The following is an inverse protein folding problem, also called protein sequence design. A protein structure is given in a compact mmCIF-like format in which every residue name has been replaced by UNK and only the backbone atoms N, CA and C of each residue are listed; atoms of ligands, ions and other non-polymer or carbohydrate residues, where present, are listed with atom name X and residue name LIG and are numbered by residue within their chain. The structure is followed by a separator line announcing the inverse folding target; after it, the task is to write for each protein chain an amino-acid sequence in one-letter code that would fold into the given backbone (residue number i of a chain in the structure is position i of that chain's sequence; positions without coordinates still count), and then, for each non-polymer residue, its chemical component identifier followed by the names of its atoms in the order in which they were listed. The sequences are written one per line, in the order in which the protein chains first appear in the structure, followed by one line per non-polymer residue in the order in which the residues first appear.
data_IF_887565736211
#
_entry.id   IF_887565736211
#
_cell.length_a   1.000
_cell.length_b   1.000
_cell.length_c   1.000
_cell.angle_alpha   90.00
_cell.angle_beta   90.00
_cell.angle_gamma   90.00
#
_symmetry.space_group_name_H-M   'P 1'
#
loop_
_entity.id
_entity.type
_entity.pdbx_description
1 polymer ?
#
# COMPACT_ATOMS: atom_id res chain seq x y z
N UNK A 1 16.85 4.01 -18.98
CA UNK A 1 17.18 2.90 -17.99
C UNK A 1 18.60 2.94 -17.87
N UNK A 2 18.70 3.07 -15.89
CA UNK A 2 19.83 3.35 -15.58
C UNK A 2 20.01 2.09 -14.37
N UNK A 3 20.69 0.89 -14.53
CA UNK A 3 20.87 -0.39 -14.23
C UNK A 3 20.75 -0.07 -12.68
N UNK A 4 20.40 0.47 -11.81
CA UNK A 4 20.01 -0.62 -10.22
C UNK A 4 21.30 -1.97 -10.09
N UNK A 5 22.49 -1.27 -9.75
CA UNK A 5 23.03 -2.44 -9.41
C UNK A 5 22.31 -3.20 -7.99
N UNK A 6 21.92 -4.69 -8.24
CA UNK A 6 21.51 -4.83 -7.02
C UNK A 6 22.50 -4.95 -5.46
N UNK A 7 22.65 -4.38 -4.37
CA UNK A 7 23.52 -4.49 -3.73
C UNK A 7 23.46 -5.65 -2.89
N UNK A 8 24.36 -5.94 -3.16
CA UNK A 8 24.06 -7.37 -2.00
C UNK A 8 24.93 -7.39 -0.54
N UNK A 9 23.30 -7.27 0.50
CA UNK A 9 23.34 -7.24 1.60
C UNK A 9 23.71 -8.32 3.04
N UNK A 10 24.06 -8.74 3.93
CA UNK A 10 24.33 -9.05 4.95
C UNK A 10 23.18 -9.23 5.81
N UNK A 11 22.46 -10.48 5.77
CA UNK A 11 21.05 -10.46 6.18
C UNK A 11 20.45 -11.61 7.69
N UNK A 12 20.44 -11.21 8.94
CA UNK A 12 20.36 -11.76 9.63
C UNK A 12 18.66 -12.06 9.59
N UNK A 13 18.47 -13.43 8.86
CA UNK A 13 17.03 -14.03 9.24
C UNK A 13 16.22 -14.64 10.18
N UNK A 14 15.86 -13.73 11.27
CA UNK A 14 15.34 -14.24 12.36
C UNK A 14 14.03 -14.82 11.97
N UNK A 15 13.81 -16.33 12.53
CA UNK A 15 12.47 -16.73 12.14
C UNK A 15 11.96 -16.62 14.18
N UNK A 16 11.01 -16.06 14.64
CA UNK A 16 11.13 -15.85 16.17
C UNK A 16 10.39 -17.17 16.99
N UNK A 17 9.09 -17.38 16.20
CA UNK A 17 8.46 -18.60 16.93
C UNK A 17 9.14 -19.78 15.23
N UNK A 18 8.91 -20.90 15.97
CA UNK A 18 8.40 -21.90 15.34
C UNK A 18 8.02 -22.68 16.07
N UNK A 19 6.38 -23.14 14.86
CA UNK A 19 5.82 -24.36 15.46
C UNK A 19 5.83 -25.53 14.22
N UNK A 20 6.79 -26.60 15.07
CA UNK A 20 7.20 -27.57 14.14
C UNK A 20 5.54 -28.54 14.05
N UNK A 21 5.69 -28.47 12.63
CA UNK A 21 4.18 -29.26 11.84
C UNK A 21 4.61 -30.85 11.54
N UNK A 22 3.67 -32.04 12.07
CA UNK A 22 4.40 -33.17 12.07
C UNK A 22 4.04 -33.50 10.55
N UNK A 23 4.87 -35.13 10.47
CA UNK A 23 5.01 -35.41 8.92
C UNK A 23 3.87 -35.52 7.87
N UNK A 24 2.92 -36.11 8.77
CA UNK A 24 1.22 -36.00 8.28
C UNK A 24 0.45 -34.85 7.85
N UNK A 25 0.58 -33.95 8.82
CA UNK A 25 0.28 -32.78 8.44
C UNK A 25 0.77 -31.75 7.13
N UNK A 26 2.04 -32.09 7.30
CA UNK A 26 2.83 -31.66 6.28
C UNK A 26 2.53 -32.46 4.29
N UNK A 27 2.19 -33.35 4.71
CA UNK A 27 1.70 -34.38 3.68
C UNK A 27 0.47 -34.31 3.18
N UNK A 28 -0.66 -33.69 4.27
CA UNK A 28 -2.06 -33.29 3.87
C UNK A 28 -1.39 -32.05 2.73
N UNK A 29 -1.12 -30.95 4.00
CA UNK A 29 -0.88 -29.61 2.98
C UNK A 29 -0.41 -29.30 1.71
N UNK A 30 0.70 -30.38 1.39
CA UNK A 30 1.27 -30.49 -0.16
C UNK A 30 0.34 -30.89 -0.96
N UNK A 31 -0.51 -32.12 -0.49
CA UNK A 31 -1.42 -32.68 -1.39
C UNK A 31 -2.80 -31.90 -1.45
N UNK A 32 -3.29 -31.08 -0.59
CA UNK A 32 -4.09 -29.86 -0.37
C UNK A 32 -3.68 -28.81 -1.53
N UNK A 33 -2.32 -28.36 -1.61
CA UNK A 33 -1.76 -27.32 -2.41
C UNK A 33 -1.32 -27.99 -3.58
N UNK A 34 -1.53 -29.11 -3.88
CA UNK A 34 -0.76 -29.81 -5.19
C UNK A 34 0.75 -29.57 -5.67
N UNK A 35 1.04 -30.18 -4.35
CA UNK A 35 2.76 -29.51 -4.64
C UNK A 35 3.75 -30.96 -4.43
N UNK A 36 3.04 -31.92 -5.06
CA UNK A 36 3.76 -33.57 -5.49
C UNK A 36 4.98 -33.23 -5.39
N UNK A 37 5.32 -32.45 -5.76
CA UNK A 37 7.10 -32.16 -6.39
C UNK A 37 7.65 -31.54 -4.96
N UNK A 38 7.40 -31.50 -4.24
CA UNK A 38 7.81 -30.37 -3.01
C UNK A 38 8.68 -31.59 -2.09
N UNK A 39 10.20 -31.06 -1.98
CA UNK A 39 10.78 -31.66 -0.81
C UNK A 39 11.18 -30.62 0.13
N UNK A 40 11.31 -30.65 1.51
CA UNK A 40 11.20 -29.71 2.35
C UNK A 40 12.79 -29.57 2.39
N UNK A 41 13.17 -27.97 2.29
CA UNK A 41 14.24 -27.71 2.48
C UNK A 41 15.04 -27.91 3.45
N UNK A 42 14.11 -27.16 4.94
CA UNK A 42 14.28 -27.29 5.77
C UNK A 42 13.52 -28.77 6.65
N UNK A 43 14.71 -29.46 7.13
CA UNK A 43 14.26 -31.00 7.81
C UNK A 43 13.79 -30.39 9.20
N UNK A 44 13.00 -28.87 9.25
CA UNK A 44 12.86 -28.62 10.45
C UNK A 44 10.69 -28.91 10.91
N UNK A 45 10.25 -29.51 9.54
CA UNK A 45 8.70 -29.69 9.44
C UNK A 45 8.49 -28.21 9.65
N UNK A 46 8.49 -27.13 8.84
CA UNK A 46 7.76 -25.86 8.50
C UNK A 46 6.48 -25.68 7.86
N UNK A 47 5.85 -24.75 7.52
CA UNK A 47 4.44 -24.50 6.57
C UNK A 47 5.61 -25.10 5.26
N UNK A 48 4.95 -25.97 4.21
CA UNK A 48 5.80 -26.12 2.57
C UNK A 48 6.10 -25.03 1.83
N UNK A 49 5.26 -24.28 2.22
CA UNK A 49 5.16 -22.65 1.37
C UNK A 49 6.61 -21.50 2.07
N UNK A 50 5.82 -21.54 3.36
CA UNK A 50 7.46 -20.94 3.77
C UNK A 50 8.85 -21.49 3.71
N UNK A 51 8.89 -22.87 4.04
CA UNK A 51 10.10 -23.29 3.91
C UNK A 51 10.45 -23.48 2.01
N UNK A 52 9.69 -23.43 1.48
CA UNK A 52 10.00 -23.16 -0.11
C UNK A 52 10.65 -21.50 0.30
N UNK A 53 9.68 -20.58 -0.06
CA UNK A 53 10.57 -18.91 0.31
C UNK A 53 11.41 -18.96 0.88
N UNK A 54 11.66 -19.66 2.03
CA UNK A 54 12.93 -19.30 2.50
C UNK A 54 14.33 -19.90 1.62
N UNK A 55 13.97 -21.09 1.04
CA UNK A 55 14.87 -21.75 0.06
C UNK A 55 14.75 -21.19 -0.84
N UNK A 56 14.19 -20.21 -1.89
CA UNK A 56 14.18 -19.70 -2.88
C UNK A 56 14.98 -18.59 -2.33
N UNK A 57 14.89 -18.05 -1.92
CA UNK A 57 15.85 -16.86 -1.15
C UNK A 57 16.91 -17.00 -1.14
N UNK A 58 17.08 -18.42 -0.08
CA UNK A 58 18.74 -18.88 -0.10
C UNK A 58 19.53 -19.29 -1.55
N UNK A 59 18.63 -19.96 -2.23
CA UNK A 59 19.13 -20.22 -3.90
C UNK A 59 19.65 -19.23 -4.92
N UNK A 60 18.58 -18.07 -4.62
CA UNK A 60 18.95 -16.61 -5.52
C UNK A 60 20.10 -16.06 -5.00
N UNK A 61 20.96 -16.48 -3.78
CA UNK A 61 21.65 -15.92 -3.77
C UNK A 61 22.36 -14.51 -3.83
N UNK A 62 21.63 -13.40 -3.85
CA UNK A 62 21.78 -11.86 -4.44
C UNK A 62 21.83 -11.55 -2.77
N UNK A 63 22.22 -12.30 -1.74
CA UNK A 63 22.16 -11.66 -0.04
C UNK A 63 22.81 -12.56 0.35
N UNK A 64 23.89 -12.61 1.15
CA UNK A 64 24.35 -13.18 2.47
C UNK A 64 23.27 -13.67 3.88
N UNK A 65 22.77 -14.43 3.48
CA UNK A 65 21.86 -15.15 4.50
C UNK A 65 22.14 -15.41 5.73
N UNK A 66 22.32 -15.24 6.84
CA UNK A 66 22.05 -15.91 8.07
C UNK A 66 20.51 -16.25 8.85
N UNK A 67 20.69 -17.58 9.17
CA UNK A 67 19.38 -17.65 9.29
C UNK A 67 19.46 -18.33 10.59
N UNK A 68 18.10 -17.60 11.47
CA UNK A 68 18.35 -18.21 13.13
C UNK A 68 16.86 -18.44 13.04
N UNK A 69 16.55 -19.25 13.77
CA UNK A 69 15.32 -20.03 13.83
C UNK A 69 15.70 -20.08 15.68
N UNK A 70 14.50 -19.86 16.45
CA UNK A 70 14.23 -19.69 17.88
C UNK A 70 12.76 -21.15 17.86
N UNK A 71 13.19 -21.42 18.95
CA UNK A 71 12.35 -22.84 19.28
C UNK A 71 12.34 -22.96 20.73
N UNK A 72 10.83 -22.78 20.65
CA UNK A 72 10.29 -23.38 22.22
C UNK A 72 9.94 -22.05 22.65
N UNK A 73 9.43 -21.31 22.37
CA UNK A 73 9.55 -19.69 23.38
C UNK A 73 7.97 -19.57 23.20
N UNK A 74 6.73 -20.03 23.95
CA UNK A 74 5.55 -19.43 23.75
C UNK A 74 5.04 -18.07 23.89
N UNK A 75 6.39 -17.01 24.18
CA UNK A 75 5.82 -15.80 24.01
C UNK A 75 6.51 -14.81 22.99
N UNK A 76 5.78 -14.51 21.80
CA UNK A 76 6.00 -13.73 20.85
C UNK A 76 7.27 -12.42 20.94
N UNK A 77 6.96 -12.03 21.98
CA UNK A 77 7.55 -10.47 22.19
C UNK A 77 8.94 -11.32 22.79
N UNK A 78 8.52 -12.31 23.71
CA UNK A 78 9.82 -12.70 24.22
C UNK A 78 10.69 -13.33 23.56
N UNK A 79 10.50 -14.06 22.13
CA UNK A 79 11.18 -15.02 21.00
C UNK A 79 11.50 -13.97 20.38
N UNK A 80 10.69 -12.88 19.88
CA UNK A 80 11.76 -11.78 19.28
C UNK A 80 12.70 -11.20 19.84
N UNK A 81 12.29 -11.15 20.94
CA UNK A 81 13.79 -10.72 21.81
C UNK A 81 15.14 -11.12 21.75
N UNK A 82 14.83 -12.78 21.91
CA UNK A 82 15.42 -13.47 22.18
C UNK A 82 16.87 -13.90 20.89
N UNK A 83 16.01 -13.46 19.54
CA UNK A 83 16.71 -13.47 18.15
C UNK A 83 17.40 -12.03 17.94
N UNK A 84 17.23 -11.22 18.96
CA UNK A 84 17.61 -9.57 18.91
C UNK A 84 18.62 -9.83 19.76
N UNK A 85 18.85 -10.71 20.77
CA UNK A 85 20.23 -10.66 21.57
C UNK A 85 21.39 -11.59 20.99
N UNK A 86 20.79 -12.72 20.01
CA UNK A 86 21.76 -13.18 19.45
C UNK A 86 22.14 -12.87 18.39
N UNK A 87 21.32 -11.82 17.36
CA UNK A 87 21.84 -11.16 16.73
C UNK A 87 23.18 -9.79 16.92
N UNK A 88 22.97 -9.41 18.40
CA UNK A 88 23.44 -8.19 19.12
C UNK A 88 24.93 -8.81 19.10
N UNK A 89 24.74 -10.51 19.65
CA UNK A 89 25.85 -11.11 20.07
C UNK A 89 26.25 -11.11 19.08
N UNK A 90 26.00 -11.61 17.74
CA UNK A 90 26.49 -12.19 16.64
C UNK A 90 27.17 -10.98 15.63
N UNK A 91 26.78 -9.76 15.48
CA UNK A 91 26.76 -8.56 15.54
C UNK A 91 28.52 -8.19 15.80
N UNK A 92 28.70 -8.21 17.25
CA UNK A 92 29.82 -7.49 18.42
C UNK A 92 30.78 -8.91 18.19
N UNK A 93 30.52 -10.18 17.80
CA UNK A 93 31.62 -10.93 18.06
C UNK A 93 31.90 -11.89 16.36
N UNK A 94 31.29 -11.72 15.35
CA UNK A 94 31.25 -12.54 14.21
C UNK A 94 30.89 -11.58 13.19
N UNK A 95 30.76 -11.97 11.95
CA UNK A 95 30.09 -11.22 11.21
C UNK A 95 29.07 -10.29 10.70
N UNK A 96 29.29 -9.12 10.95
CA UNK A 96 28.00 -7.95 11.12
C UNK A 96 27.41 -8.06 9.57
N UNK A 97 25.79 -8.53 10.46
CA UNK A 97 24.63 -8.38 9.39
C UNK A 97 24.50 -6.83 9.09
N UNK A 98 24.63 -6.30 7.96
CA UNK A 98 23.79 -5.15 7.87
C UNK A 98 22.17 -4.93 8.09
N UNK A 99 21.27 -6.36 7.95
CA UNK A 99 20.09 -6.14 8.34
C UNK A 99 19.67 -7.41 9.00
N UNK A 100 18.67 -6.84 10.01
CA UNK A 100 17.93 -8.08 10.74
C UNK A 100 16.53 -7.97 10.01
N UNK A 101 16.11 -9.13 9.33
CA UNK A 101 14.90 -9.83 8.95
C UNK A 101 14.04 -10.15 9.61
N UNK A 102 12.69 -9.81 9.63
CA UNK A 102 12.12 -10.95 10.74
C UNK A 102 11.27 -11.55 10.04
N UNK A 103 10.92 -12.72 9.59
CA UNK A 103 9.75 -13.53 9.28
C UNK A 103 8.81 -14.34 10.07
N UNK A 104 7.79 -14.42 10.12
CA UNK A 104 7.07 -15.31 11.09
C UNK A 104 6.76 -16.46 9.98
N UNK A 105 6.65 -18.04 10.65
CA UNK A 105 6.89 -18.88 9.97
C UNK A 105 5.38 -19.67 9.20
N UNK A 106 4.40 -18.73 9.19
CA UNK A 106 3.37 -18.83 8.27
C UNK A 106 2.89 -17.78 7.55
N UNK A 107 4.16 -17.35 6.83
CA UNK A 107 4.39 -16.81 6.15
C UNK A 107 4.98 -16.86 4.87
N UNK A 108 4.40 -16.62 3.31
CA UNK A 108 5.22 -17.37 2.73
C UNK A 108 5.53 -15.79 1.03
N UNK A 109 6.22 -15.35 0.66
CA UNK A 109 6.75 -14.59 -0.37
C UNK A 109 7.89 -14.81 -1.32
N UNK A 110 7.88 -13.97 -2.22
CA UNK A 110 8.80 -13.98 -3.58
C UNK A 110 9.78 -14.13 -2.57
N UNK A 111 10.79 -14.59 -3.97
CA UNK A 111 12.29 -14.79 -3.80
C UNK A 111 12.64 -13.36 -3.60
N UNK A 112 12.12 -12.40 -4.97
CA UNK A 112 12.78 -10.89 -5.01
C UNK A 112 12.23 -10.19 -3.66
N UNK A 113 11.41 -10.67 -2.74
CA UNK A 113 11.14 -9.40 -1.24
C UNK A 113 11.80 -9.34 -1.04
N UNK A 114 13.08 -9.75 -0.72
CA UNK A 114 13.91 -9.02 0.03
C UNK A 114 14.63 -8.18 -0.96
N UNK A 115 15.25 -8.49 -2.15
CA UNK A 115 15.82 -7.30 -2.92
C UNK A 115 14.96 -6.21 -2.92
N UNK A 116 14.02 -6.26 -3.36
CA UNK A 116 12.63 -4.70 -3.00
C UNK A 116 13.00 -4.12 -2.01
N UNK A 117 12.68 -4.90 -1.12
CA UNK A 117 13.08 -3.97 0.85
C UNK A 117 14.80 -3.49 0.85
N UNK A 118 15.45 -4.26 0.38
CA UNK A 118 17.27 -3.48 0.57
C UNK A 118 17.24 -2.42 -0.83
N UNK A 119 16.33 -2.31 -1.75
CA UNK A 119 16.78 -1.60 -2.90
C UNK A 119 15.88 -0.04 -2.64
N UNK A 120 14.92 -0.12 -1.64
CA UNK A 120 14.36 0.58 -1.27
C UNK A 120 14.88 1.83 -0.26
N UNK A 121 16.03 0.84 0.37
CA UNK A 121 16.88 1.62 1.25
C UNK A 121 16.35 2.47 2.58
N UNK A 122 15.21 1.98 3.26
CA UNK A 122 14.59 2.35 4.27
C UNK A 122 15.30 2.24 5.67
N UNK A 123 15.11 2.83 6.78
CA UNK A 123 15.10 2.50 7.42
C UNK A 123 14.53 1.09 8.49
N UNK A 124 13.64 0.95 8.21
CA UNK A 124 12.68 0.12 8.88
C UNK A 124 11.49 0.31 7.73
N UNK A 125 11.35 -1.20 6.81
CA UNK A 125 10.29 -1.61 5.90
C UNK A 125 10.05 -2.96 6.18
N UNK A 126 8.92 -3.29 5.47
CA UNK A 126 8.60 -4.64 5.15
C UNK A 126 6.93 -4.60 4.20
N UNK A 127 6.77 -5.97 4.67
CA UNK A 127 5.36 -6.37 3.69
C UNK A 127 4.06 -6.41 4.34
N UNK A 128 3.29 -5.62 3.71
CA UNK A 128 1.74 -5.98 4.68
C UNK A 128 0.74 -7.76 4.59
N UNK A 129 0.63 -8.02 5.03
CA UNK A 129 -0.44 -9.03 5.63
C UNK A 129 -1.84 -8.87 6.32
N UNK A 130 -2.51 -9.34 5.67
CA UNK A 130 -4.27 -9.48 6.65
C UNK A 130 -4.53 -10.69 7.82
N UNK A 131 -5.25 -10.17 8.63
CA UNK A 131 -5.80 -11.13 9.44
C UNK A 131 -6.19 -12.27 8.86
N UNK A 132 -5.86 -13.55 9.59
CA UNK A 132 -6.72 -14.84 9.69
C UNK A 132 -8.43 -14.54 9.93
N UNK A 133 -9.14 -15.19 8.90
CA UNK A 133 -10.29 -15.05 9.13
C UNK A 133 -11.63 -15.91 8.98
N UNK A 134 -12.29 -16.12 9.52
CA UNK A 134 -13.25 -17.78 10.03
C UNK A 134 -13.71 -17.49 8.45
N UNK A 135 -14.36 -16.71 7.92
CA UNK A 135 -15.01 -16.63 6.56
C UNK A 135 -14.33 -16.60 5.22
N UNK A 136 -14.39 -17.96 4.18
CA UNK A 136 -13.13 -18.03 3.54
C UNK A 136 -13.11 -17.11 2.01
N UNK A 137 -13.87 -16.08 2.50
CA UNK A 137 -12.96 -14.86 1.17
C UNK A 137 -11.47 -14.70 1.26
N UNK A 138 -10.74 -15.50 0.52
CA UNK A 138 -9.28 -15.10 0.50
C UNK A 138 -8.52 -13.53 0.88
N UNK A 139 -9.20 -12.90 1.25
CA UNK A 139 -8.98 -11.31 1.12
C UNK A 139 -9.28 -11.28 2.57
N UNK A 140 -8.86 -10.25 3.44
CA UNK A 140 -9.10 -9.37 4.73
C UNK A 140 -8.49 -8.07 4.91
N UNK A 141 -8.69 -7.72 5.31
CA UNK A 141 -7.86 -5.99 6.17
C UNK A 141 -6.59 -6.15 6.56
N UNK A 142 -5.49 -5.29 6.18
CA UNK A 142 -4.42 -5.19 6.36
C UNK A 142 -4.23 -5.43 8.13
N UNK A 143 -3.47 -5.87 8.66
CA UNK A 143 -3.16 -6.60 10.34
C UNK A 143 -2.58 -4.96 10.56
N UNK A 144 -1.73 -4.18 9.84
CA UNK A 144 -0.75 -2.96 9.71
C UNK A 144 -1.99 -1.73 10.14
N UNK A 145 -1.13 -0.54 11.14
CA UNK A 145 -1.85 0.57 11.16
C UNK A 145 -1.62 1.74 9.91
N UNK A 146 -2.47 2.20 9.07
CA UNK A 146 -2.19 3.31 8.04
C UNK A 146 -2.54 4.84 8.96
N UNK A 147 -1.69 5.40 8.69
CA UNK A 147 -2.55 6.86 9.06
C UNK A 147 -3.81 7.39 8.30
N UNK A 148 -4.48 8.05 8.74
CA UNK A 148 -6.11 8.37 8.13
C UNK A 148 -5.98 8.31 6.98
N UNK A 149 -5.00 8.84 5.58
CA UNK A 149 -5.06 8.88 4.78
C UNK A 149 -4.36 8.09 3.45
N UNK A 150 -4.44 7.12 4.48
CA UNK A 150 -3.82 5.94 3.09
C UNK A 150 -4.24 4.41 3.69
N UNK A 151 -5.09 3.63 2.18
CA UNK A 151 -4.18 3.12 1.30
C UNK A 151 -4.87 3.51 -0.04
N UNK A 152 -4.40 3.23 -1.35
CA UNK A 152 -4.48 2.63 -2.26
C UNK A 152 -3.33 1.92 -2.83
N UNK A 153 -3.36 1.08 -3.77
CA UNK A 153 -1.94 0.77 -4.59
C UNK A 153 -0.78 1.39 -4.63
N UNK A 154 0.18 1.47 -4.50
CA UNK A 154 1.69 1.93 -4.20
C UNK A 154 2.80 1.48 -5.32
N UNK A 155 3.12 1.88 -6.32
CA UNK A 155 5.00 1.22 -6.66
C UNK A 155 5.77 1.26 -6.19
N UNK A 156 5.53 2.13 -5.03
CA UNK A 156 6.98 2.90 -3.83
C UNK A 156 6.54 2.48 -2.84
N UNK A 157 7.40 2.19 -2.08
CA UNK A 157 7.61 1.94 -0.47
C UNK A 157 6.95 3.47 0.33
N UNK A 158 6.15 3.31 1.05
CA UNK A 158 4.90 4.28 1.58
C UNK A 158 5.13 4.79 3.21
N UNK A 159 5.29 5.92 3.79
CA UNK A 159 5.45 5.82 5.38
C UNK A 159 3.97 5.26 5.65
N UNK A 160 4.33 4.44 7.35
CA UNK A 160 2.73 4.06 7.66
C UNK A 160 2.98 3.90 9.23
N UNK A 161 2.13 4.40 10.08
CA UNK A 161 2.11 4.86 11.74
C UNK A 161 2.74 3.24 11.95
N UNK A 162 2.35 2.17 11.85
CA UNK A 162 3.10 1.08 12.33
C UNK A 162 2.70 -0.51 11.90
N UNK A 163 3.71 -0.99 11.25
CA UNK A 163 3.46 -2.05 10.83
C UNK A 163 3.55 -3.14 11.41
N UNK A 164 3.01 -4.07 11.14
CA UNK A 164 2.81 -5.81 11.65
C UNK A 164 4.31 -6.06 11.72
N UNK A 165 4.78 -7.24 12.70
CA UNK A 165 5.88 -7.76 12.81
C UNK A 165 6.27 -8.77 12.12
N UNK A 166 5.40 -9.44 11.08
CA UNK A 166 5.77 -11.13 10.51
C UNK A 166 6.86 -10.77 9.54
N UNK A 167 6.52 -9.60 8.57
CA UNK A 167 7.86 -9.67 7.54
C UNK A 167 7.93 -8.11 7.42
N UNK A 168 9.36 -7.70 8.28
CA UNK A 168 9.96 -6.49 8.18
C UNK A 168 11.16 -6.64 8.64
N UNK A 169 12.62 -5.86 7.43
CA UNK A 169 13.49 -5.60 7.51
C UNK A 169 14.12 -3.69 8.17
N UNK A 170 15.13 -4.02 9.00
CA UNK A 170 15.30 -3.25 10.17
C UNK A 170 16.84 -3.09 9.63
N UNK A 171 17.43 -1.80 9.54
CA UNK A 171 18.47 -1.69 9.64
C UNK A 171 19.22 -2.10 10.83
N UNK A 172 20.99 -1.93 10.74
CA UNK A 172 21.57 -2.82 11.90
C UNK A 172 21.63 -1.01 12.91
N UNK A 173 21.84 -0.34 11.63
CA UNK A 173 21.61 1.41 12.88
C UNK A 173 20.90 1.71 13.40
N UNK A 174 19.48 1.09 13.16
CA UNK A 174 18.36 1.29 13.69
C UNK A 174 18.03 0.68 15.08
N UNK A 175 18.49 -0.78 14.72
CA UNK A 175 18.79 -1.67 15.96
C UNK A 175 19.69 -1.01 17.62
N UNK A 176 20.98 -0.92 16.51
CA UNK A 176 21.89 -0.27 17.52
C UNK A 176 21.58 0.97 17.98
N UNK A 177 20.79 2.03 17.55
CA UNK A 177 20.23 3.09 17.94
C UNK A 177 19.15 2.61 19.33
N UNK A 178 17.98 1.91 19.07
CA UNK A 178 16.94 1.80 20.03
C UNK A 178 17.62 1.07 21.28
N UNK A 179 19.09 0.15 20.81
CA UNK A 179 19.53 -0.73 21.90
C UNK A 179 19.51 0.17 23.42
N UNK A 180 20.46 1.48 22.36
CA UNK A 180 20.98 2.25 23.29
C UNK A 180 20.45 3.48 23.98
N UNK A 181 19.00 3.84 23.24
CA UNK A 181 18.21 4.42 23.72
C UNK A 181 17.40 3.53 24.89
N UNK A 182 17.09 2.29 24.54
CA UNK A 182 16.24 1.80 25.30
C UNK A 182 16.66 0.47 26.66
N UNK A 183 17.82 1.27 26.65
CA UNK A 183 19.02 -0.12 27.63
C UNK A 183 18.13 -0.01 28.80
N UNK A 184 17.32 0.69 29.43
CA UNK A 184 16.32 -0.35 30.53
C UNK A 184 15.76 -1.33 30.66
N UNK A 185 15.33 -1.38 29.24
CA UNK A 185 14.56 -2.94 29.17
C UNK A 185 15.29 -4.01 28.49
N UNK A 186 16.85 -3.93 29.15
CA UNK A 186 17.54 -4.99 28.83
C UNK A 186 17.13 -5.67 30.39
N UNK A 187 17.19 -7.49 29.66
CA UNK A 187 17.38 -8.69 30.53
C UNK A 187 18.24 -9.97 30.20
N UNK A 188 18.73 -10.63 30.96
CA UNK A 188 19.06 -11.63 31.15
C UNK A 188 18.37 -12.96 29.72
N UNK A 189 18.59 -13.29 29.25
CA UNK A 189 18.08 -14.58 28.29
C UNK A 189 18.67 -15.52 29.48
N UNK A 190 17.22 -16.72 29.78
CA UNK A 190 17.56 -17.94 30.76
C UNK A 190 18.22 -18.84 30.10
N UNK A 191 19.64 -19.50 30.78
CA UNK A 191 20.24 -20.62 30.34
C UNK A 191 19.67 -21.94 29.84
N UNK A 192 18.43 -21.79 30.02
CA UNK A 192 17.31 -23.04 29.62
C UNK A 192 17.31 -23.06 28.25
N UNK A 193 17.39 -21.57 27.25
CA UNK A 193 17.20 -21.31 26.04
C UNK A 193 18.39 -21.93 25.19
N UNK A 194 19.35 -21.96 25.80
CA UNK A 194 20.79 -22.47 25.48
C UNK A 194 21.09 -22.08 23.93
N UNK A 195 21.14 -20.58 24.64
CA UNK A 195 21.79 -19.47 22.77
C UNK A 195 22.86 -19.02 23.23
N UNK A 196 23.50 -18.74 22.26
CA UNK A 196 25.36 -18.05 22.40
C UNK A 196 24.87 -16.78 23.21
N UNK A 197 23.86 -16.03 22.94
CA UNK A 197 23.82 -14.33 23.93
C UNK A 197 23.19 -14.64 25.09
N UNK A 198 23.68 -13.56 26.16
CA UNK A 198 23.39 -13.87 27.62
C UNK A 198 22.40 -12.99 27.83
N UNK A 199 22.53 -11.56 27.10
CA UNK A 199 21.36 -10.72 27.73
C UNK A 199 20.57 -10.47 26.28
N UNK A 200 19.29 -9.84 26.01
CA UNK A 200 18.71 -8.65 25.17
C UNK A 200 17.70 -7.70 25.93
N UNK A 201 16.92 -7.41 24.91
CA UNK A 201 16.15 -6.06 25.07
C UNK A 201 14.69 -5.80 24.53
N UNK A 202 13.66 -6.16 25.98
CA UNK A 202 12.51 -6.09 25.48
C UNK A 202 11.41 -5.01 24.58
N UNK A 203 12.46 -4.82 23.14
CA UNK A 203 11.73 -3.94 22.71
C UNK A 203 10.36 -4.02 21.52
N UNK A 204 9.87 -5.44 21.95
CA UNK A 204 8.76 -5.83 21.71
C UNK A 204 7.78 -5.89 22.99
N UNK A 205 8.04 -5.38 24.04
CA UNK A 205 7.26 -5.64 25.37
C UNK A 205 6.23 -4.38 24.94
N UNK A 206 4.94 -4.79 24.68
CA UNK A 206 3.46 -4.24 25.04
C UNK A 206 2.91 -3.30 25.60
N UNK A 207 2.50 -2.06 25.22
CA UNK A 207 2.50 -1.07 26.18
C UNK A 207 1.31 -0.27 25.49
N UNK A 208 0.52 0.71 27.16
CA UNK A 208 -0.26 1.67 27.10
C UNK A 208 0.26 2.62 26.06
N UNK A 209 -0.55 3.56 24.97
CA UNK A 209 0.08 4.60 24.29
C UNK A 209 -1.00 5.48 24.45
N UNK A 210 -0.56 6.77 24.46
CA UNK A 210 -1.60 7.98 24.29
C UNK A 210 -1.17 8.47 22.49
N UNK A 211 -2.55 8.41 21.66
CA UNK A 211 -2.44 8.66 21.01
C UNK A 211 -3.67 9.79 19.77
N UNK A 212 -3.48 10.51 19.07
CA UNK A 212 -5.21 11.22 18.71
C UNK A 212 -5.86 11.66 19.78
N UNK A 213 -5.20 11.74 20.98
CA UNK A 213 -6.24 11.87 21.52
C UNK A 213 -6.78 10.67 22.61
N UNK A 214 -6.78 9.31 22.45
CA UNK A 214 -7.14 8.26 23.34
C UNK A 214 -6.13 7.10 23.70
N UNK A 215 -6.47 7.34 24.66
CA UNK A 215 -5.08 5.90 24.99
C UNK A 215 -5.68 4.33 24.75
N UNK A 216 -4.44 3.89 24.15
CA UNK A 216 -4.65 2.40 23.12
C UNK A 216 -3.58 1.26 23.80
N UNK A 217 -3.99 0.05 23.42
CA UNK A 217 -3.09 -1.04 23.47
C UNK A 217 -2.12 -0.87 22.22
N UNK A 218 -0.96 -0.61 22.59
CA UNK A 218 -0.10 -1.35 21.33
C UNK A 218 0.22 -2.79 21.88
N UNK A 219 -0.18 -3.72 20.73
CA UNK A 219 0.50 -4.69 20.69
C UNK A 219 2.09 -4.87 20.64
N UNK A 220 2.92 -6.38 20.44
CA UNK A 220 4.16 -5.92 20.22
C UNK A 220 4.96 -5.45 18.99
N UNK A 221 4.00 -5.81 17.92
CA UNK A 221 5.01 -5.43 16.69
C UNK A 221 4.71 -3.84 16.50
N UNK A 222 3.04 -3.17 17.37
CA UNK A 222 3.47 -1.72 17.09
C UNK A 222 4.31 -0.96 18.34
N UNK A 223 3.99 -1.32 19.47
CA UNK A 223 5.10 -1.08 20.31
C UNK A 223 6.46 -1.08 20.00
N UNK A 224 7.43 -2.06 19.28
CA UNK A 224 8.09 -1.88 18.53
C UNK A 224 8.60 -0.89 17.70
N UNK A 225 7.62 -0.82 16.87
CA UNK A 225 7.36 0.42 15.94
C UNK A 225 7.43 1.91 16.18
N UNK A 226 6.60 1.68 17.59
CA UNK A 226 6.55 3.17 18.26
C UNK A 226 7.71 3.38 18.69
N UNK A 227 8.54 2.59 19.47
CA UNK A 227 9.51 2.45 19.65
C UNK A 227 10.76 3.57 18.94
N UNK A 228 10.56 2.48 17.87
CA UNK A 228 11.49 3.23 16.82
C UNK A 228 11.21 4.34 16.45
N UNK A 229 9.82 4.82 16.06
CA UNK A 229 9.30 6.15 15.70
C UNK A 229 10.28 7.19 17.17
N UNK A 230 9.57 6.89 18.00
CA UNK A 230 10.37 7.86 19.50
C UNK A 230 12.03 7.95 19.24
N UNK A 231 12.32 7.13 18.92
CA UNK A 231 13.80 7.01 18.35
C UNK A 231 14.38 7.64 17.57
N UNK A 232 13.79 7.98 16.96
CA UNK A 232 13.63 8.98 15.72
C UNK A 232 13.62 8.30 13.96
N UNK A 233 13.47 6.93 14.10
CA UNK A 233 12.84 6.52 12.70
C UNK A 233 11.62 6.18 12.49
N UNK A 234 11.29 6.54 11.10
CA UNK A 234 10.12 6.56 10.23
C UNK A 234 9.80 4.90 9.87
N UNK A 235 8.77 4.18 9.97
CA UNK A 235 8.31 3.07 9.55
C UNK A 235 7.97 3.08 8.41
N UNK A 236 7.90 2.01 7.58
CA UNK A 236 7.79 2.18 5.58
C UNK A 236 6.68 0.73 5.68
N UNK A 237 6.18 0.90 4.64
CA UNK A 237 5.52 -0.42 3.88
C UNK A 237 5.89 -0.11 2.78
N UNK A 238 5.74 -1.46 1.88
CA UNK A 238 6.13 -1.70 0.68
C UNK A 238 4.96 -2.81 0.25
N UNK A 239 3.58 -2.45 -0.60
CA UNK A 239 2.94 -3.42 -0.75
C UNK A 239 3.50 -4.19 -2.33
N UNK A 240 4.65 -4.14 -2.97
CA UNK A 240 5.17 -4.77 -3.95
C UNK A 240 5.56 -6.09 -3.41
N UNK A 241 6.02 -6.26 -2.25
CA UNK A 241 5.84 -7.00 -1.21
C UNK A 241 4.27 -8.34 -0.81
N UNK A 242 4.67 -9.28 -2.00
CA UNK A 242 2.94 -10.04 -2.14
C UNK A 242 3.57 -11.28 -0.69
N UNK A 243 2.36 -10.88 -0.18
CA UNK A 243 2.65 -12.24 1.00
C UNK A 243 1.29 -12.56 1.15
N UNK A 244 1.39 -14.16 1.45
CA UNK A 244 0.57 -15.50 2.04
C UNK A 244 0.88 -14.99 3.25
N UNK A 245 -0.67 -15.69 3.75
CA UNK A 245 -0.68 -15.74 5.34
C UNK A 245 -1.18 -16.85 5.48
N UNK A 246 -0.94 -17.81 6.07
CA UNK A 246 -1.35 -18.72 6.10
C UNK A 246 -1.81 -19.76 7.63
N UNK A 247 -3.25 -20.39 6.92
CA UNK A 247 -3.57 -20.88 8.26
C UNK A 247 -4.01 -22.68 7.34
N UNK A 248 -2.77 -23.60 7.95
CA UNK A 248 -2.47 -25.35 7.34
C UNK A 248 -2.81 -24.51 5.86
N UNK A 249 -3.75 -25.20 5.43
CA UNK A 249 -4.05 -25.19 4.10
C UNK A 249 -4.50 -24.03 3.18
N UNK A 250 -5.02 -22.70 4.02
CA UNK A 250 -5.62 -21.70 3.65
C UNK A 250 -4.32 -20.95 3.48
N UNK A 251 -4.64 -19.89 2.65
CA UNK A 251 -3.81 -18.32 1.88
C UNK A 251 -4.94 -17.62 2.59
N UNK A 252 -4.21 -16.33 3.26
CA UNK A 252 -4.86 -15.20 2.85
C UNK A 252 -3.72 -14.22 2.58
N UNK A 253 -4.49 -13.84 1.40
CA UNK A 253 -3.42 -12.24 0.95
C UNK A 253 -4.62 -10.88 1.70
N UNK A 254 -4.08 -9.59 1.62
CA UNK A 254 -4.36 -8.41 1.55
C UNK A 254 -5.58 -8.70 0.50
N UNK A 255 -6.38 -8.17 0.48
CA UNK A 255 -7.16 -7.44 -0.73
C UNK A 255 -6.77 -6.18 -1.33
N UNK A 256 -5.68 -6.49 -2.80
CA UNK A 256 -5.14 -6.05 -3.47
C UNK A 256 -6.02 -6.17 -4.47
N UNK A 257 -7.47 -6.90 -4.51
CA UNK A 257 -8.26 -6.43 -5.10
C UNK A 257 -8.85 -4.61 -4.93
N UNK A 258 -8.00 -4.34 -5.94
CA UNK A 258 -8.90 -2.75 -6.60
C UNK A 258 -10.14 -2.59 -5.53
N UNK A 259 -10.25 -1.48 -4.31
CA UNK A 259 -10.81 -1.23 -4.34
C UNK A 259 -11.16 -0.42 -5.30
N UNK A 260 -12.11 -0.55 -5.89
CA UNK A 260 -13.47 0.36 -6.73
C UNK A 260 -13.59 0.83 -5.47
N UNK A 261 -12.90 2.26 -5.51
CA UNK A 261 -13.84 2.72 -5.57
C UNK A 261 -14.22 3.44 -4.11
N UNK A 262 -13.00 3.35 -3.20
CA UNK A 262 -13.39 4.18 -1.80
C UNK A 262 -13.61 5.36 -1.61
N UNK A 263 -13.57 6.40 -3.22
CA UNK A 263 -13.66 7.38 -3.18
C UNK A 263 -15.07 7.50 -3.23
N UNK A 264 -16.13 8.17 -2.87
CA UNK A 264 -17.47 7.95 -3.28
C UNK A 264 -17.94 8.75 -4.64
N UNK A 265 -18.63 8.09 -5.40
CA UNK A 265 -18.90 8.80 -6.99
C UNK A 265 -19.57 7.73 -7.56
N UNK A 266 -20.13 8.47 -8.81
CA UNK A 266 -20.88 7.48 -9.59
C UNK A 266 -20.91 6.66 -10.90
N UNK A 267 -19.56 7.24 -10.97
CA UNK A 267 -18.68 6.44 -12.33
C UNK A 267 -18.39 4.30 -11.60
N UNK A 268 -18.88 4.11 -12.86
CA UNK A 268 -18.61 3.05 -12.98
C UNK A 268 -17.33 2.14 -13.01
N UNK A 269 -16.58 1.11 -12.55
CA UNK A 269 -15.13 0.71 -12.85
C UNK A 269 -14.45 0.49 -14.11
N UNK A 270 -15.17 0.07 -15.00
CA UNK A 270 -15.16 0.28 -16.64
C UNK A 270 -14.81 1.57 -17.08
N UNK A 271 -16.01 2.95 -16.33
CA UNK A 271 -15.74 4.12 -16.83
C UNK A 271 -14.49 4.67 -16.14
N UNK A 272 -13.67 4.19 -15.39
CA UNK A 272 -12.95 4.61 -14.49
C UNK A 272 -11.58 4.35 -14.95
N UNK A 273 -11.62 2.80 -15.81
CA UNK A 273 -10.62 2.05 -16.42
C UNK A 273 -10.19 2.58 -17.72
N UNK A 274 -11.62 3.31 -18.79
CA UNK A 274 -11.78 3.84 -19.84
C UNK A 274 -10.93 5.42 -19.39
N UNK A 275 -11.52 6.40 -18.70
CA UNK A 275 -10.76 7.70 -18.37
C UNK A 275 -8.72 7.06 -17.86
N UNK A 276 -9.19 6.04 -17.42
CA UNK A 276 -6.71 5.64 -17.16
C UNK A 276 -6.39 5.16 -18.17
N UNK A 277 -7.20 4.78 -18.89
CA UNK A 277 -6.82 4.28 -20.84
C UNK A 277 -6.51 5.49 -21.46
N UNK A 278 -7.90 6.52 -21.36
CA UNK A 278 -7.31 7.64 -22.12
C UNK A 278 -6.30 8.90 -21.41
N UNK A 279 -6.14 8.82 -20.54
CA UNK A 279 -5.52 9.88 -19.75
C UNK A 279 -3.90 9.70 -19.98
N UNK A 280 -3.88 8.12 -20.18
CA UNK A 280 -2.15 7.54 -20.08
C UNK A 280 -1.85 8.47 -21.76
N UNK A 281 -2.36 8.76 -22.54
CA UNK A 281 -2.28 8.87 -23.85
C UNK A 281 -1.69 10.61 -23.88
N UNK A 282 -2.32 11.07 -22.31
CA UNK A 282 -2.67 12.91 -22.73
C UNK A 282 -1.57 13.71 -22.02
N UNK A 283 -0.84 14.86 -22.15
CA UNK A 283 -0.03 15.45 -21.53
C UNK A 283 -0.67 16.36 -20.72
N UNK A 284 -2.25 16.71 -20.97
CA UNK A 284 -2.67 17.43 -19.93
C UNK A 284 -4.17 17.65 -20.01
N UNK A 285 -4.85 17.20 -19.02
CA UNK A 285 -6.05 16.60 -18.46
C UNK A 285 -6.88 17.84 -17.53
N UNK A 286 -8.37 18.49 -18.41
CA UNK A 286 -9.16 19.20 -17.47
C UNK A 286 -10.43 18.33 -16.77
N UNK A 287 -11.16 18.25 -15.78
CA UNK A 287 -12.02 17.68 -15.33
C UNK A 287 -12.68 18.78 -14.95
N UNK A 288 -14.25 18.79 -15.45
CA UNK A 288 -15.11 19.61 -14.76
C UNK A 288 -15.97 18.96 -14.15
N UNK A 289 -16.12 19.34 -12.61
CA UNK A 289 -16.90 18.05 -11.70
C UNK A 289 -15.86 17.32 -10.52
N UNK A 290 -15.31 18.02 -10.36
CA UNK A 290 -14.63 16.54 -9.90
C UNK A 290 -14.66 16.21 -8.23
N UNK A 291 -16.08 16.60 -7.56
CA UNK A 291 -16.77 15.92 -6.34
C UNK A 291 -15.61 15.91 -5.69
N UNK A 292 -15.78 14.26 -5.37
CA UNK A 292 -15.10 13.20 -4.02
C UNK A 292 -13.53 13.10 -4.48
N UNK A 293 -13.31 13.04 -6.00
CA UNK A 293 -12.00 13.14 -6.60
C UNK A 293 -12.29 11.49 -7.01
N UNK A 294 -13.60 10.77 -7.56
CA UNK A 294 -12.84 9.63 -8.02
C UNK A 294 -12.86 9.46 -9.74
N UNK A 295 -13.09 9.91 -9.93
CA UNK A 295 -13.07 9.92 -11.49
C UNK A 295 -11.17 10.65 -11.59
N UNK A 296 -11.12 12.22 -11.27
CA UNK A 296 -9.58 12.63 -10.78
C UNK A 296 -8.36 11.14 -10.29
N UNK A 297 -8.93 10.92 -9.73
CA UNK A 297 -7.78 10.09 -9.40
C UNK A 297 -7.40 9.03 -10.31
N UNK A 298 -8.12 8.31 -11.22
CA UNK A 298 -8.04 7.92 -12.82
C UNK A 298 -7.23 8.65 -13.32
N UNK A 299 -7.69 9.56 -13.78
CA UNK A 299 -7.09 10.82 -14.25
C UNK A 299 -5.70 11.02 -14.17
N UNK A 300 -5.61 11.43 -12.74
CA UNK A 300 -4.22 11.94 -12.03
C UNK A 300 -3.15 10.78 -11.85
N UNK A 301 -3.67 9.17 -12.01
CA UNK A 301 -3.42 8.19 -11.76
C UNK A 301 -2.01 7.38 -13.01
N UNK A 302 -2.63 8.16 -14.56
CA UNK A 302 -2.02 8.01 -15.72
C UNK A 302 -1.48 8.71 -16.50
N UNK A 303 -2.26 10.25 -16.02
CA UNK A 303 -1.34 11.05 -17.07
C UNK A 303 -0.40 11.82 -16.49
N UNK A 304 0.35 11.79 -17.44
CA UNK A 304 1.61 12.34 -16.82
C UNK A 304 1.89 13.84 -16.65
N UNK A 305 0.97 14.29 -17.38
CA UNK A 305 1.26 15.64 -17.01
C UNK A 305 -0.36 16.66 -15.83
N UNK A 306 -0.38 17.61 -16.40
CA UNK A 306 -1.05 18.53 -14.87
C UNK A 306 -2.60 18.06 -15.53
N UNK A 307 -3.56 17.35 -14.19
CA UNK A 307 -4.68 17.08 -14.31
C UNK A 307 -5.24 18.32 -13.79
N UNK A 308 -5.99 19.18 -13.84
CA UNK A 308 -6.93 20.48 -13.80
C UNK A 308 -7.93 19.93 -13.34
N UNK A 309 -8.43 20.07 -12.12
CA UNK A 309 -9.69 19.60 -11.02
C UNK A 309 -10.42 21.08 -10.90
N UNK A 310 -11.27 20.82 -11.34
CA UNK A 310 -12.47 22.40 -12.05
C UNK A 310 -13.82 21.93 -10.94
N UNK A 311 -14.27 22.55 -9.84
CA UNK A 311 -14.98 22.41 -9.09
C UNK A 311 -15.13 23.37 -7.81
N UNK A 312 -16.22 24.04 -7.67
CA UNK A 312 -17.06 24.71 -6.45
C UNK A 312 -17.03 24.20 -5.01
N UNK A 313 -16.63 23.15 -4.90
CA UNK A 313 -16.65 22.05 -3.80
C UNK A 313 -17.62 22.29 -3.02
N UNK A 314 -19.06 22.99 -3.00
CA UNK A 314 -20.12 23.37 -2.58
C UNK A 314 -21.50 22.81 -2.52
N UNK A 315 -21.46 21.25 -3.33
CA UNK A 315 -22.14 20.52 -3.88
C UNK A 315 -23.58 21.39 -4.53
N UNK A 316 -24.63 20.27 -4.59
CA UNK A 316 -25.73 21.25 -5.58
C UNK A 316 -27.18 20.90 -4.34
N UNK A 317 -26.88 22.15 -4.03
CA UNK A 317 -28.37 22.51 -2.79
C UNK A 317 -29.90 22.09 -3.06
N UNK A 318 -30.19 21.63 -4.62
CA UNK A 318 -31.26 20.97 -4.87
C UNK A 318 -31.01 19.80 -5.12
N UNK A 319 -30.22 18.82 -4.52
CA UNK A 319 -29.92 17.47 -4.51
C UNK A 319 -29.87 17.01 -3.45
N UNK A 320 -30.86 16.14 -2.92
CA UNK A 320 -30.78 15.26 -1.57
C UNK A 320 -29.51 14.66 -1.41
N UNK A 321 -28.80 14.40 -2.40
CA UNK A 321 -27.05 13.21 -2.29
C UNK A 321 -26.19 14.16 -2.75
N UNK A 322 -26.23 15.41 -2.58
CA UNK A 322 -25.14 16.63 -3.08
C UNK A 322 -25.24 17.51 -2.32
N UNK A 323 -26.32 17.41 -1.13
CA UNK A 323 -26.37 18.65 -0.02
C UNK A 323 -25.27 18.53 0.63
N UNK A 324 -24.38 19.45 0.84
CA UNK A 324 -23.13 19.78 1.64
C UNK A 324 -23.16 20.93 2.40
N UNK A 325 -22.60 21.04 3.18
CA UNK A 325 -22.73 22.22 4.72
C UNK A 325 -21.24 22.50 4.52
N UNK A 326 -20.63 23.62 4.16
CA UNK A 326 -19.41 24.04 4.66
C UNK A 326 -18.07 23.40 3.60
N UNK A 327 -16.86 23.23 4.03
CA UNK A 327 -15.98 22.74 3.27
C UNK A 327 -15.49 21.03 3.42
N UNK A 328 -16.53 20.54 3.33
CA UNK A 328 -16.58 18.91 3.58
C UNK A 328 -16.18 17.90 2.56
N UNK A 329 -16.74 18.78 0.62
CA UNK A 329 -15.88 17.90 0.00
C UNK A 329 -14.96 18.22 -0.58
N UNK A 330 -14.88 19.66 -0.01
CA UNK A 330 -12.94 20.15 -0.45
C UNK A 330 -12.43 19.12 -0.05
N UNK A 331 -12.20 18.95 1.15
CA UNK A 331 -11.40 18.06 2.69
C UNK A 331 -11.45 17.08 1.94
N UNK A 332 -12.76 16.26 1.88
CA UNK A 332 -12.45 14.91 1.21
C UNK A 332 -12.30 14.45 -0.63
N UNK A 333 -12.07 15.67 -0.92
CA UNK A 333 -11.17 15.72 -2.37
C UNK A 333 -9.48 15.57 -1.76
N UNK A 334 -9.52 16.79 -0.88
CA UNK A 334 -8.12 16.65 -0.84
C UNK A 334 -7.43 15.43 0.09
N UNK A 335 -8.17 15.01 0.64
CA UNK A 335 -8.01 13.41 1.56
C UNK A 335 -7.37 12.07 0.47
N UNK A 336 -8.26 12.49 -0.79
CA UNK A 336 -8.22 11.65 -1.27
C UNK A 336 -7.26 11.52 -2.49
N UNK A 337 -7.41 12.96 -3.11
CA UNK A 337 -6.44 12.98 -4.40
C UNK A 337 -5.17 14.11 -3.94
N UNK A 338 -4.85 14.78 -3.09
CA UNK A 338 -4.23 15.73 -2.41
C UNK A 338 -2.81 15.43 -2.82
N UNK A 339 -2.31 14.06 -2.63
CA UNK A 339 -1.32 13.96 -2.54
C UNK A 339 -0.40 13.22 -3.81
N UNK A 340 -0.97 13.98 -5.16
CA UNK A 340 -0.74 13.75 -7.03
C UNK A 340 -0.38 14.78 -6.89
N UNK A 341 0.82 14.72 -7.47
CA UNK A 341 1.78 16.08 -7.59
C UNK A 341 1.48 17.00 -8.92
N UNK A 342 1.04 16.24 -9.73
CA UNK A 342 0.40 16.33 -10.74
C UNK A 342 -0.92 17.23 -10.90
N UNK A 343 -1.53 17.18 -9.51
CA UNK A 343 -2.65 17.80 -9.09
C UNK A 343 -2.61 19.12 -9.53
N UNK A 344 -3.70 20.17 -10.14
CA UNK A 344 -3.86 21.48 -10.30
C UNK A 344 -5.38 21.74 -9.85
N UNK A 345 -5.77 22.08 -8.79
CA UNK A 345 -7.08 22.17 -8.02
C UNK A 345 -7.80 23.58 -8.44
N UNK A 346 -8.84 23.93 -8.89
CA UNK A 346 -9.07 25.09 -9.24
C UNK A 346 -10.52 25.52 -8.95
N UNK A 347 -10.52 25.77 -7.58
CA UNK A 347 -11.88 26.08 -6.90
C UNK A 347 -12.49 27.06 -7.15
N UNK A 348 -13.43 26.61 -8.32
CA UNK A 348 -14.32 28.05 -9.03
C UNK A 348 -15.40 27.58 -9.72
N UNK A 349 -16.02 28.07 -10.57
CA UNK A 349 -16.97 27.35 -11.36
C UNK A 349 -16.21 27.49 -12.95
N UNK A 350 -17.03 26.18 -13.39
CA UNK A 350 -16.30 25.98 -14.87
C UNK A 350 -16.15 26.81 -15.97
N UNK A 351 -16.48 27.88 -15.85
CA UNK A 351 -17.04 29.28 -16.52
C UNK A 351 -15.47 30.09 -16.57
N UNK A 352 -15.41 29.90 -14.75
CA UNK A 352 -14.32 30.94 -14.19
C UNK A 352 -12.99 30.54 -14.77
N UNK A 353 -13.25 29.06 -14.67
CA UNK A 353 -11.99 28.51 -14.92
C UNK A 353 -11.52 28.36 -16.68
N UNK A 354 -12.38 28.38 -16.95
CA UNK A 354 -12.33 28.40 -18.65
C UNK A 354 -11.26 29.77 -18.97
N UNK A 355 -12.22 30.74 -18.42
CA UNK A 355 -11.97 32.05 -19.01
C UNK A 355 -10.41 32.20 -17.86
N UNK A 356 -10.42 31.56 -17.15
CA UNK A 356 -8.89 31.81 -16.02
C UNK A 356 -8.19 31.58 -17.07
N UNK A 357 -7.69 30.09 -17.73
CA UNK A 357 -6.86 29.29 -18.61
C UNK A 357 -6.88 30.29 -20.13
N UNK A 358 -5.62 30.97 -20.23
CA UNK A 358 -4.82 31.58 -21.03
C UNK A 358 -4.07 31.12 -22.29
N UNK A 359 -4.88 30.94 -23.57
CA UNK A 359 -3.90 30.52 -24.72
C UNK A 359 -4.25 28.87 -24.33
N UNK A 360 -3.61 28.17 -23.91
CA UNK A 360 -3.53 26.62 -23.61
C UNK A 360 -4.30 25.71 -23.90
N UNK A 361 -4.23 24.84 -25.01
CA UNK A 361 -4.68 24.08 -25.68
C UNK A 361 -4.53 22.70 -24.10
N UNK A 362 -5.94 22.37 -23.96
CA UNK A 362 -5.52 21.01 -22.92
C UNK A 362 -5.74 19.65 -23.98
N UNK A 363 -5.20 18.45 -23.82
CA UNK A 363 -5.59 17.73 -24.64
C UNK A 363 -6.51 16.65 -24.28
N UNK A 364 -6.86 16.64 -23.18
CA UNK A 364 -8.62 16.25 -22.84
C UNK A 364 -8.81 16.79 -21.74
N UNK A 365 -10.32 17.26 -22.41
CA UNK A 365 -11.43 17.35 -21.17
C UNK A 365 -12.65 16.68 -21.04
N UNK A 366 -12.47 16.41 -20.17
CA UNK A 366 -13.87 15.47 -18.74
C UNK A 366 -14.73 16.46 -18.55
N UNK A 367 -16.04 16.19 -18.83
CA UNK A 367 -17.39 17.03 -18.40
C UNK A 367 -18.15 16.15 -17.73
N UNK A 368 -17.92 16.18 -15.90
CA UNK A 368 -18.88 15.53 -15.40
C UNK A 368 -19.20 16.40 -14.15
N UNK A 369 -19.66 17.97 -14.46
CA UNK A 369 -20.15 18.62 -14.01
C UNK A 369 -21.94 19.14 -13.99
N UNK A 370 -22.61 20.02 -13.23
CA UNK A 370 -23.81 19.90 -13.31
C UNK A 370 -24.82 19.75 -14.85
N UNK A 371 -25.47 18.63 -15.08
CA UNK A 371 -26.27 18.21 -16.39
C UNK A 371 -26.98 19.27 -17.14
N UNK A 372 -27.58 20.42 -16.22
CA UNK A 372 -28.01 21.21 -17.04
C UNK A 372 -27.50 22.63 -17.77
N UNK A 373 -25.88 22.33 -17.39
CA UNK A 373 -24.95 23.36 -17.24
C UNK A 373 -24.00 22.62 -18.95
N UNK A 374 -24.35 21.58 -18.80
CA UNK A 374 -23.38 20.72 -20.01
C UNK A 374 -23.06 21.35 -21.11
N UNK A 375 -24.21 22.11 -21.88
CA UNK A 375 -24.42 23.17 -22.98
C UNK A 375 -22.94 24.52 -22.66
N UNK A 376 -23.31 24.90 -21.90
CA UNK A 376 -22.38 26.06 -21.47
C UNK A 376 -20.71 25.44 -20.96
N UNK A 377 -21.06 24.13 -20.92
CA UNK A 377 -19.55 23.79 -20.45
C UNK A 377 -19.26 23.33 -21.51
N UNK A 378 -19.61 22.42 -22.71
CA UNK A 378 -19.01 22.45 -23.67
C UNK A 378 -18.88 23.63 -24.29
N UNK A 379 -19.42 24.39 -24.47
CA UNK A 379 -19.34 25.50 -25.21
C UNK A 379 -18.22 26.51 -24.90
N UNK A 380 -18.01 26.53 -23.67
CA UNK A 380 -16.95 27.18 -22.86
C UNK A 380 -15.59 26.08 -23.08
N UNK A 381 -15.74 24.95 -23.25
CA UNK A 381 -14.01 24.30 -23.31
C UNK A 381 -13.82 23.69 -24.26
N UNK A 382 -14.77 23.42 -25.88
CA UNK A 382 -14.65 22.83 -26.55
C UNK A 382 -13.35 23.52 -27.59
N UNK A 383 -13.70 24.85 -27.53
CA UNK A 383 -12.88 25.92 -27.88
C UNK A 383 -10.83 25.75 -27.38
N UNK A 384 -10.84 25.19 -25.90
CA UNK A 384 -9.91 24.80 -25.04
C UNK A 384 -9.21 23.37 -25.55
N UNK A 385 -9.64 22.61 -26.09
CA UNK A 385 -9.58 20.80 -26.18
C UNK A 385 -8.52 20.85 -27.65
N UNK A 386 -7.68 20.53 -27.20
CA UNK A 386 -6.71 20.00 -28.70
C UNK A 386 -7.30 18.47 -29.05
N UNK A 387 -7.30 17.50 -28.11
CA UNK A 387 -7.75 16.05 -28.50
C UNK A 387 -9.05 15.47 -28.47
N UNK A 388 -8.90 15.35 -27.28
CA UNK A 388 -10.38 14.32 -26.65
C UNK A 388 -11.28 15.79 -25.79
N UNK A 389 -12.45 15.63 -26.60
CA UNK A 389 -13.41 16.02 -25.40
C UNK A 389 -14.77 15.14 -25.16
N UNK A 390 -14.96 14.82 -23.82
CA UNK A 390 -15.25 13.22 -23.33
C UNK A 390 -16.54 14.24 -22.18
N UNK A 391 -17.35 12.97 -21.78
CA UNK A 391 -17.95 13.71 -20.36
C UNK A 391 -19.09 12.43 -20.55
N UNK A 392 -19.47 12.71 -19.36
CA UNK A 392 -20.57 11.55 -18.44
C UNK A 392 -21.90 11.54 -18.59
N UNK A 393 -22.68 10.54 -17.87
CA UNK A 393 -24.38 11.13 -17.87
C UNK A 393 -24.84 11.00 -19.66
N UNK A 394 -24.19 10.06 -20.22
CA UNK A 394 -24.80 10.36 -21.97
C UNK A 394 -25.88 9.18 -22.27
N UNK A 395 -26.51 8.90 -20.82
CA UNK A 395 -28.02 8.46 -20.49
C UNK A 395 -29.03 9.11 -20.18
N UNK A 396 -28.62 10.51 -20.04
CA UNK A 396 -29.57 11.45 -19.63
C UNK A 396 -29.98 12.45 -20.58
N UNK A 397 -31.10 12.76 -20.89
CA UNK A 397 -32.03 12.99 -22.28
C UNK A 397 -30.80 14.92 -22.34
N UNK A 398 -31.18 15.43 -21.13
CA UNK A 398 -30.40 16.76 -20.93
C UNK A 398 -28.92 16.57 -22.02
N UNK A 399 -28.39 16.13 -21.09
CA UNK A 399 -26.90 16.16 -21.64
C UNK A 399 -26.79 15.50 -22.99
N UNK A 400 -27.57 14.67 -23.79
CA UNK A 400 -27.29 13.83 -25.21
C UNK A 400 -27.47 14.67 -25.62
N UNK A 401 -29.06 15.75 -25.34
CA UNK A 401 -29.11 17.07 -26.35
C UNK A 401 -28.36 18.14 -26.54
N UNK A 402 -27.55 18.40 -25.48
CA UNK A 402 -26.75 19.19 -25.23
C UNK A 402 -25.23 18.85 -25.94
N UNK A 403 -24.67 17.51 -25.72
CA UNK A 403 -24.07 16.97 -26.67
C UNK A 403 -24.28 17.17 -28.26
N UNK A 404 -25.41 16.76 -28.69
CA UNK A 404 -26.05 16.59 -30.24
C UNK A 404 -25.67 18.16 -30.89
N UNK A 405 -26.29 19.03 -29.85
CA UNK A 405 -26.13 20.34 -30.14
C UNK A 405 -24.82 21.54 -30.22
N UNK A 406 -23.65 20.92 -29.95
CA UNK A 406 -22.67 21.63 -29.88
C UNK A 406 -21.66 20.61 -30.41
N UNK A 407 -21.28 19.63 -30.37
CA UNK A 407 -20.43 18.93 -30.89
C UNK A 407 -20.99 17.75 -31.98
N UNK A 408 -22.37 17.64 -32.54
CA UNK A 408 -22.92 16.27 -33.04
C UNK A 408 -22.51 15.21 -32.80
N UNK A 409 -22.69 14.13 -33.57
CA UNK A 409 -22.42 12.46 -33.38
C UNK A 409 -21.16 12.24 -32.55
N UNK A 410 -21.03 11.39 -31.34
CA UNK A 410 -20.38 10.95 -30.80
C UNK A 410 -20.53 9.82 -30.80
N UNK A 411 -19.08 9.26 -29.99
CA UNK A 411 -18.60 7.96 -29.78
C UNK A 411 -19.26 7.93 -28.32
N UNK A 412 -19.42 6.59 -28.08
CA UNK A 412 -19.99 6.27 -26.31
C UNK A 412 -19.34 5.19 -25.83
N UNK A 413 -18.88 4.65 -24.54
CA UNK A 413 -18.42 3.61 -23.83
C UNK A 413 -19.57 3.98 -22.71
N UNK A 414 -20.24 2.70 -22.23
CA UNK A 414 -21.03 2.75 -21.15
C UNK A 414 -21.66 4.25 -21.07
N UNK A 415 -22.02 5.26 -19.94
CA UNK A 415 -22.45 6.57 -19.74
C UNK A 415 -21.21 7.83 -20.66
N UNK A 416 -20.24 7.10 -20.67
CA UNK A 416 -19.19 8.39 -21.35
C UNK A 416 -19.40 8.31 -22.97
N UNK A 417 -19.81 9.77 -22.99
CA UNK A 417 -19.43 10.20 -24.65
C UNK A 417 -17.89 10.87 -25.08
N UNK A 418 -17.59 10.36 -25.94
CA UNK A 418 -16.41 11.38 -26.50
C UNK A 418 -16.39 11.80 -27.69
N UNK A 419 -15.50 12.73 -28.56
CA UNK A 419 -15.11 13.25 -30.10
C UNK A 419 -13.95 13.27 -29.55
N UNK A 420 -13.12 12.70 -30.62
CA UNK A 420 -11.84 12.87 -31.11
C UNK A 420 -11.54 14.22 -31.91
N UNK A 421 -10.87 15.31 -31.23
CA UNK A 421 -10.77 16.24 -32.61
C UNK A 421 -9.40 16.32 -33.13
N UNK A 422 -9.70 16.90 -34.38
CA UNK A 422 -8.58 16.80 -35.51
C UNK A 422 -7.96 17.71 -35.72
#
# INVERSE_FOLDING_TARGET
MQGKRNLMAKIFLAVPQYKKLHDFEIERIKKELQMDWYEPVFKKGFHPMFDQSVGDLVNAGNHKIRICINTGDGNLPRARASSLGIWRYEYDTKDRCDYMMIVDDDLSFPPEAIDILVNDDKPIVGGVYTFKTQNPQYTGKACSRFYKNQIAYSDRPFEIRWLNGGFILVKAEVLLAMIEKYGDLEYDIPEEHQVSAKKTWSLWQPRVYECDGQRIFLGEDWAFCQRARETGFDIWADLRVRLIHWNAEYGYTISIEDEENTIPGWMTAEELDWLTSRSKEMGSVAEIGSWKGRSTFALLSACKGPVYAIDHFQGDPNSERQKVVGDEVYEAFMANVGHFPNLKVMRMSSLEAAKAMDGDRIDMVFVDGNHEAAKEDIEAWLPKTRRLICGHDYNRECVRRAVTEQIGEVETFQSIWFKELT
#
